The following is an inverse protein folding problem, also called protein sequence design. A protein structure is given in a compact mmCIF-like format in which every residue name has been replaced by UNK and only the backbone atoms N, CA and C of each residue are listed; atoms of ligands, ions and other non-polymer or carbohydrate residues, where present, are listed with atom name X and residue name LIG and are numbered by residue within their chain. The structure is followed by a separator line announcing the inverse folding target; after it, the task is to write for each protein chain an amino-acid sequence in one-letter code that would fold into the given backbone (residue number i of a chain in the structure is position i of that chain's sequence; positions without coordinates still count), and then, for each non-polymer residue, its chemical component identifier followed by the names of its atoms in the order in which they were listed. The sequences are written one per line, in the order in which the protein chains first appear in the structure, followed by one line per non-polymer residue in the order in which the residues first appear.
data_IF_016205322732
#
_entry.id   IF_016205322732
#
_cell.length_a   1.000
_cell.length_b   1.000
_cell.length_c   1.000
_cell.angle_alpha   90.00
_cell.angle_beta   90.00
_cell.angle_gamma   90.00
#
_symmetry.space_group_name_H-M   'P 1'
#
loop_
_entity.id
_entity.type
_entity.pdbx_description
1 polymer ?
#
# COMPACT_ATOMS: atom_id res chain seq x y z
N UNK A 1 -3.45 -38.37 22.53
CA UNK A 1 -4.04 -37.18 22.67
C UNK A 1 -4.42 -36.50 21.36
N UNK A 2 -5.85 -36.19 20.89
CA UNK A 2 -6.09 -35.93 19.05
C UNK A 2 -5.37 -34.40 19.47
N UNK A 3 -5.23 -34.08 18.23
CA UNK A 3 -4.95 -32.82 17.68
C UNK A 3 -6.06 -31.69 18.04
N UNK A 4 -5.77 -30.58 18.63
CA UNK A 4 -6.49 -29.52 18.78
C UNK A 4 -7.15 -28.93 17.24
N UNK A 5 -8.16 -28.79 16.33
CA UNK A 5 -8.70 -28.16 15.81
C UNK A 5 -7.96 -27.04 15.53
N UNK A 6 -7.08 -26.26 13.95
CA UNK A 6 -7.01 -25.16 13.82
C UNK A 6 -7.53 -23.79 13.96
N UNK A 7 -7.23 -22.87 14.12
CA UNK A 7 -8.01 -21.70 14.50
C UNK A 7 -8.19 -21.39 13.14
N UNK A 8 -9.40 -20.73 12.75
CA UNK A 8 -10.04 -20.25 11.48
C UNK A 8 -10.18 -18.84 11.65
N UNK A 9 -10.27 -18.08 10.53
CA UNK A 9 -10.59 -16.56 10.23
C UNK A 9 -12.08 -16.82 9.91
N UNK A 10 -12.96 -16.16 10.59
CA UNK A 10 -14.27 -15.64 10.29
C UNK A 10 -14.61 -14.25 9.23
N UNK A 11 -15.37 -14.57 8.42
CA UNK A 11 -15.87 -13.27 7.54
C UNK A 11 -14.59 -12.46 6.13
N UNK A 12 -14.59 -11.28 5.76
CA UNK A 12 -14.07 -10.58 5.11
C UNK A 12 -12.37 -10.30 6.08
N UNK A 13 -11.38 -10.14 5.05
CA UNK A 13 -10.78 -9.25 5.91
C UNK A 13 -10.72 -7.99 6.37
N UNK A 14 -10.27 -7.81 7.91
CA UNK A 14 -10.73 -6.14 8.29
C UNK A 14 -9.99 -5.31 7.84
N UNK A 15 -10.31 -4.80 6.81
CA UNK A 15 -10.35 -3.28 6.08
C UNK A 15 -10.89 -2.20 5.96
N UNK A 16 -10.19 -1.54 6.28
CA UNK A 16 -11.21 -0.31 6.01
C UNK A 16 -11.26 0.69 4.41
N UNK A 17 -11.99 1.16 4.08
CA UNK A 17 -12.13 1.58 2.19
C UNK A 17 -12.32 2.90 2.87
N UNK A 18 -11.98 3.86 2.90
CA UNK A 18 -12.46 4.94 2.77
C UNK A 18 -12.51 5.69 1.45
N UNK A 19 -13.65 6.39 1.15
CA UNK A 19 -13.77 6.90 -0.60
C UNK A 19 -13.23 8.22 -0.62
N UNK A 20 -12.83 8.84 -1.74
CA UNK A 20 -12.42 10.35 -2.25
C UNK A 20 -11.45 11.12 -1.29
N UNK A 21 -10.46 9.97 -1.08
CA UNK A 21 -9.70 10.46 0.25
C UNK A 21 -8.77 11.33 -0.63
N UNK A 22 -8.29 11.27 -1.98
CA UNK A 22 -7.79 12.43 -2.72
C UNK A 22 -9.01 12.33 -4.23
N UNK A 23 -9.24 13.68 -4.45
CA UNK A 23 -9.81 14.06 -5.59
C UNK A 23 -9.44 13.42 -6.66
N UNK A 24 -9.79 13.22 -7.83
CA UNK A 24 -9.22 12.74 -9.27
C UNK A 24 -8.11 13.73 -9.65
N UNK A 25 -8.13 15.27 -9.57
CA UNK A 25 -7.11 16.03 -10.28
C UNK A 25 -5.60 15.77 -9.26
N UNK A 26 -5.88 15.27 -8.15
CA UNK A 26 -4.38 15.41 -7.45
C UNK A 26 -4.23 13.89 -7.72
N UNK A 27 -4.88 12.96 -7.82
CA UNK A 27 -4.62 11.94 -8.24
C UNK A 27 -3.68 11.55 -9.80
N UNK A 28 -4.13 12.29 -10.47
CA UNK A 28 -3.83 12.51 -11.56
C UNK A 28 -2.11 13.35 -11.82
N UNK A 29 -2.26 14.50 -11.03
CA UNK A 29 -1.10 15.27 -10.87
C UNK A 29 -0.08 14.04 -10.08
N UNK A 30 -0.41 13.12 -9.21
CA UNK A 30 0.73 12.36 -8.51
C UNK A 30 1.42 11.48 -9.60
N UNK A 31 0.69 10.69 -10.52
CA UNK A 31 1.12 10.06 -11.72
C UNK A 31 1.84 10.65 -12.34
N UNK A 32 1.65 12.23 -13.20
CA UNK A 32 2.28 13.23 -13.63
C UNK A 32 4.05 13.37 -13.00
N UNK A 33 3.34 13.50 -11.76
CA UNK A 33 4.70 13.58 -11.04
C UNK A 33 5.98 12.76 -10.75
N UNK A 34 5.27 11.39 -10.59
CA UNK A 34 6.10 10.31 -10.73
C UNK A 34 6.32 9.75 -12.09
N UNK A 35 5.80 10.12 -13.15
CA UNK A 35 6.44 9.52 -14.44
C UNK A 35 6.76 10.24 -15.20
N UNK A 36 6.47 12.01 -15.18
CA UNK A 36 7.60 13.06 -16.00
C UNK A 36 8.36 13.45 -15.17
N UNK A 37 8.40 14.39 -13.82
CA UNK A 37 9.02 14.75 -12.55
C UNK A 37 10.09 13.46 -12.15
N UNK A 38 9.82 12.59 -11.43
CA UNK A 38 10.77 11.51 -11.05
C UNK A 38 11.14 10.54 -11.73
N UNK A 39 11.36 10.92 -13.18
CA UNK A 39 11.54 9.90 -14.43
C UNK A 39 10.99 8.26 -14.37
N UNK A 40 9.50 8.14 -13.76
CA UNK A 40 8.91 7.02 -13.52
C UNK A 40 9.18 6.28 -12.14
N UNK A 41 10.40 6.98 -11.43
CA UNK A 41 10.39 6.45 -10.47
C UNK A 41 11.74 5.16 -10.27
N UNK A 42 12.76 4.89 -9.23
CA UNK A 42 13.62 3.81 -9.19
C UNK A 42 12.81 2.12 -9.15
N UNK A 43 13.26 1.11 -9.34
CA UNK A 43 13.16 0.18 -9.16
C UNK A 43 13.35 -0.35 -7.68
N UNK A 44 11.37 -0.78 -7.42
CA UNK A 44 11.73 -1.24 -5.94
C UNK A 44 12.44 -1.61 -5.18
N UNK A 45 13.16 -1.91 -3.48
CA UNK A 45 13.41 -3.05 -3.01
C UNK A 45 12.94 -3.56 -2.05
N UNK A 46 13.29 -4.43 -1.27
CA UNK A 46 12.19 -5.33 -0.14
C UNK A 46 13.94 -4.96 1.14
N UNK A 47 13.33 -4.90 1.86
CA UNK A 47 14.24 -4.76 2.95
C UNK A 47 14.18 -6.72 3.63
N UNK A 48 15.22 -7.22 3.22
CA UNK A 48 16.33 -8.36 3.57
C UNK A 48 16.90 -8.21 4.94
N UNK A 49 16.84 -9.33 5.32
CA UNK A 49 18.31 -10.12 6.38
C UNK A 49 19.00 -10.84 6.24
N UNK A 50 20.25 -10.11 5.88
CA UNK A 50 21.29 -11.05 5.37
C UNK A 50 22.64 -11.03 6.13
N UNK A 51 23.04 -12.25 6.72
CA UNK A 51 24.39 -12.42 8.11
C UNK A 51 23.91 -11.53 8.94
N UNK A 52 22.29 -11.47 9.54
CA UNK A 52 21.94 -10.99 10.61
C UNK A 52 21.76 -9.23 10.27
N UNK A 53 22.35 -8.80 8.99
CA UNK A 53 22.23 -7.49 9.15
C UNK A 53 20.96 -7.35 7.87
N UNK A 54 20.11 -6.04 7.59
CA UNK A 54 19.21 -5.52 7.01
C UNK A 54 19.91 -5.01 5.61
N UNK A 55 19.68 -5.39 4.62
CA UNK A 55 19.74 -4.73 3.21
C UNK A 55 18.86 -4.77 1.92
N UNK A 56 19.05 -3.37 1.76
CA UNK A 56 18.13 -3.35 0.65
C UNK A 56 18.63 -4.27 -0.44
N UNK A 57 17.45 -5.32 -0.92
CA UNK A 57 17.74 -6.15 -2.21
C UNK A 57 16.49 -5.69 -3.48
N UNK A 58 17.19 -5.72 -4.45
CA UNK A 58 15.63 -6.10 -5.54
C UNK A 58 16.01 -7.38 -5.81
N UNK A 59 14.50 -7.68 -5.44
CA UNK A 59 14.00 -8.74 -5.81
C UNK A 59 12.97 -9.11 -6.77
N UNK A 60 12.79 -9.26 -7.83
CA UNK A 60 11.97 -9.60 -8.42
C UNK A 60 11.57 -11.43 -8.67
N UNK A 61 11.21 -11.49 -7.72
CA UNK A 61 10.82 -13.02 -6.94
C UNK A 61 10.06 -12.49 -5.75
N UNK A 62 10.35 -11.49 -5.06
CA UNK A 62 9.39 -10.86 -4.09
C UNK A 62 8.43 -9.66 -4.59
N UNK A 63 8.95 -9.22 -5.64
CA UNK A 63 7.87 -7.45 -5.83
C UNK A 63 8.99 -6.87 -7.06
N UNK A 64 7.74 -6.70 -7.82
CA UNK A 64 8.11 -5.90 -9.13
C UNK A 64 7.36 -4.67 -9.25
N UNK A 65 8.02 -3.26 -8.82
CA UNK A 65 7.47 -2.25 -8.83
C UNK A 65 8.21 -1.30 -9.32
N UNK A 66 8.03 -0.25 -9.76
CA UNK A 66 8.69 1.40 -9.78
C UNK A 66 8.32 2.28 -8.64
N UNK A 67 8.93 2.99 -7.88
CA UNK A 67 8.36 3.51 -6.68
C UNK A 67 9.62 5.15 -6.64
N UNK A 68 8.57 6.28 -5.95
CA UNK A 68 9.92 7.22 -5.25
C UNK A 68 9.16 7.86 -4.21
N UNK A 69 9.84 8.89 -3.46
CA UNK A 69 9.56 9.35 -2.39
C UNK A 69 9.01 10.78 -3.53
N UNK A 70 7.58 11.44 -3.06
CA UNK A 70 7.72 13.14 -4.12
C UNK A 70 8.61 14.02 -3.61
N UNK A 71 9.35 14.57 -4.13
CA UNK A 71 10.00 15.53 -4.02
C UNK A 71 9.22 17.16 -4.40
N UNK A 72 8.20 17.14 -4.48
CA UNK A 72 7.36 18.57 -4.57
C UNK A 72 6.69 18.70 -2.86
N UNK A 73 6.80 20.02 -2.42
CA UNK A 73 6.48 19.92 -1.09
C UNK A 73 5.08 20.85 -1.21
N UNK A 74 4.29 21.07 -2.04
CA UNK A 74 2.80 21.28 -2.58
C UNK A 74 2.31 19.96 -2.77
N UNK A 75 3.08 18.81 -3.78
CA UNK A 75 2.10 17.64 -3.78
C UNK A 75 1.92 17.15 -2.37
N UNK A 76 2.93 17.10 -1.37
CA UNK A 76 3.15 16.60 -0.15
C UNK A 76 2.58 17.32 0.91
N UNK A 77 2.43 19.00 0.76
CA UNK A 77 1.25 19.50 1.45
C UNK A 77 -0.21 18.66 1.28
N UNK A 78 -0.66 18.89 0.12
CA UNK A 78 -2.09 18.57 -0.36
C UNK A 78 -2.44 17.50 0.14
N UNK A 79 -1.48 15.97 -0.21
CA UNK A 79 -1.68 14.53 0.42
C UNK A 79 -1.90 14.77 2.27
N UNK A 80 -1.14 15.24 2.33
CA UNK A 80 -1.05 15.13 4.14
C UNK A 80 -2.35 16.03 4.81
N UNK A 81 -2.83 17.23 3.72
CA UNK A 81 -4.11 17.81 4.39
C UNK A 81 -5.27 17.05 3.95
N UNK A 82 -5.20 16.09 2.96
CA UNK A 82 -6.74 15.33 2.79
C UNK A 82 -6.41 13.61 3.31
N UNK A 83 -4.82 13.62 3.60
CA UNK A 83 -5.10 12.43 5.11
C UNK A 83 -5.45 12.62 6.26
N UNK A 84 -5.29 14.21 6.63
CA UNK A 84 -5.83 14.87 8.04
C UNK A 84 -6.99 14.57 7.85
N UNK A 85 -8.04 15.30 6.74
CA UNK A 85 -9.02 15.42 6.96
C UNK A 85 -10.55 14.46 6.50
N UNK A 86 -9.97 13.07 5.86
CA UNK A 86 -10.73 12.40 5.48
C UNK A 86 -10.31 11.15 5.94
N UNK A 87 -9.19 10.95 6.07
CA UNK A 87 -8.72 9.47 6.34
C UNK A 87 -8.22 9.00 7.82
N UNK A 88 -8.02 10.26 8.45
CA UNK A 88 -7.44 9.79 9.89
C UNK A 88 -8.88 9.70 10.88
N UNK A 89 -9.67 10.64 10.84
CA UNK A 89 -10.54 10.65 11.81
C UNK A 89 -11.61 9.34 11.68
N UNK A 90 -11.42 8.82 10.10
CA UNK A 90 -12.24 7.38 9.59
C UNK A 90 -11.31 5.89 10.56
N UNK A 91 -10.06 6.28 10.51
CA UNK A 91 -8.96 5.33 11.41
C UNK A 91 -9.19 5.62 12.56
N UNK A 92 -9.28 6.35 13.34
CA UNK A 92 -9.72 6.92 14.85
C UNK A 92 -11.45 6.24 15.40
N UNK A 93 -12.58 6.40 14.15
CA UNK A 93 -13.21 6.35 14.11
C UNK A 93 -13.18 4.64 14.55
N UNK A 94 -12.47 3.44 13.59
CA UNK A 94 -13.14 2.20 13.19
C UNK A 94 -12.13 1.44 14.06
N UNK A 95 -10.84 2.32 14.37
CA UNK A 95 -9.61 1.44 15.41
C UNK A 95 -9.39 1.81 16.27
N UNK A 96 -10.27 2.68 17.13
CA UNK A 96 -10.01 3.72 18.24
C UNK A 96 -8.35 3.63 18.25
N UNK A 97 -7.64 4.15 17.28
CA UNK A 97 -6.57 4.17 17.21
C UNK A 97 -5.93 5.67 16.75
N UNK A 98 -5.03 6.36 17.88
CA UNK A 98 -4.97 7.95 17.31
C UNK A 98 -3.20 7.52 16.93
N UNK A 99 -3.71 8.18 15.75
CA UNK A 99 -1.98 8.11 14.35
C UNK A 99 -1.28 9.29 15.45
N UNK A 100 -0.03 9.24 15.79
CA UNK A 100 1.07 10.11 16.30
C UNK A 100 2.25 10.16 15.02
N UNK A 101 2.68 9.11 14.06
CA UNK A 101 3.61 9.21 13.34
C UNK A 101 3.06 8.78 12.00
N UNK A 102 4.02 9.41 10.76
CA UNK A 102 3.60 8.83 9.40
C UNK A 102 4.73 8.52 9.03
N UNK A 103 5.04 7.43 8.42
CA UNK A 103 6.39 7.40 7.22
C UNK A 103 6.41 8.40 5.99
N UNK A 104 7.37 8.15 5.10
CA UNK A 104 6.63 9.01 3.98
C UNK A 104 6.05 8.70 3.21
N UNK A 105 5.47 9.30 2.12
CA UNK A 105 4.60 9.12 1.29
C UNK A 105 5.44 8.36 0.24
N UNK A 106 4.83 7.32 -0.76
CA UNK A 106 5.76 6.83 -1.57
C UNK A 106 4.56 6.96 -2.84
N UNK A 107 5.08 7.25 -4.07
CA UNK A 107 4.22 6.97 -5.03
C UNK A 107 4.89 5.75 -6.32
N UNK A 108 3.93 4.67 -6.38
CA UNK A 108 3.93 3.51 -7.04
C UNK A 108 3.24 3.19 -8.29
N UNK A 109 4.45 2.75 -9.24
CA UNK A 109 3.75 2.14 -10.31
C UNK A 109 4.01 0.54 -10.51
N UNK A 110 2.78 -0.25 -10.62
CA UNK A 110 2.55 -1.23 -10.76
C UNK A 110 2.60 -1.64 -12.71
N UNK A 111 3.50 -1.81 -13.59
CA UNK A 111 3.29 -2.16 -14.66
C UNK A 111 2.93 -3.27 -15.02
N UNK A 112 2.50 -2.88 -16.65
CA UNK A 112 2.04 -4.16 -17.10
C UNK A 112 2.81 -5.49 -17.62
N UNK A 113 2.12 -7.07 -17.20
CA UNK A 113 2.75 -8.18 -17.09
C UNK A 113 4.01 -8.20 -16.07
N UNK A 114 4.19 -7.56 -15.16
CA UNK A 114 5.24 -7.46 -14.40
C UNK A 114 4.79 -6.66 -12.98
N UNK A 115 3.84 -5.92 -12.60
CA UNK A 115 3.64 -5.48 -11.70
C UNK A 115 3.19 -6.10 -10.77
N UNK A 116 3.42 -6.47 -9.30
CA UNK A 116 3.05 -7.40 -8.17
C UNK A 116 3.87 -7.03 -6.90
N UNK A 117 3.38 -8.12 -5.56
CA UNK A 117 3.88 -7.43 -4.63
C UNK A 117 3.48 -8.96 -3.90
N UNK A 118 4.50 -9.61 -3.74
CA UNK A 118 3.87 -11.44 -3.37
C UNK A 118 3.57 -11.42 -1.61
N UNK A 119 2.79 -11.87 -1.05
CA UNK A 119 2.50 -11.99 0.61
C UNK A 119 3.96 -11.69 1.16
N UNK A 120 3.05 -10.73 2.14
CA UNK A 120 4.17 -9.91 3.18
C UNK A 120 3.12 -9.89 4.32
N UNK A 121 4.02 -8.75 5.25
CA UNK A 121 3.83 -8.12 5.92
C UNK A 121 4.33 -6.94 6.25
N UNK A 122 4.15 -5.83 6.64
CA UNK A 122 4.80 -4.74 6.10
C UNK A 122 5.46 -4.22 7.16
N UNK A 123 5.40 -5.36 8.74
CA UNK A 123 6.21 -4.70 10.21
C UNK A 123 7.07 -5.60 10.20
N UNK A 124 7.73 -6.84 9.48
CA UNK A 124 8.48 -7.91 10.09
C UNK A 124 9.92 -7.45 10.52
N UNK A 125 10.38 -6.75 9.86
CA UNK A 125 11.64 -6.08 10.52
C UNK A 125 11.35 -4.85 11.22
N UNK A 126 12.94 -4.92 12.35
CA UNK A 126 13.30 -3.87 13.77
C UNK A 126 12.67 -2.99 12.74
N UNK A 127 13.60 -2.08 11.95
CA UNK A 127 13.07 -1.16 11.20
C UNK A 127 12.13 -0.39 10.98
N UNK A 128 10.93 -1.44 10.60
CA UNK A 128 9.47 -0.79 10.58
C UNK A 128 8.35 -1.78 11.35
N UNK A 129 9.06 -2.06 12.58
CA UNK A 129 7.83 -2.76 13.68
C UNK A 129 6.88 -1.64 14.07
N UNK A 130 7.78 -0.47 14.26
CA UNK A 130 6.69 0.56 14.71
C UNK A 130 5.64 0.81 14.21
N UNK A 131 5.34 0.16 12.57
CA UNK A 131 4.38 0.12 11.92
C UNK A 131 2.96 -0.53 12.49
N UNK A 132 2.34 -0.12 12.29
CA UNK A 132 0.52 -0.27 12.81
C UNK A 132 -0.18 -0.45 11.34
N UNK A 133 -0.39 0.42 10.96
CA UNK A 133 -1.47 0.73 9.79
C UNK A 133 -0.96 0.93 8.45
N UNK A 134 -1.08 0.35 7.63
CA UNK A 134 -0.76 0.80 6.14
C UNK A 134 -1.96 1.41 5.33
N UNK A 135 -2.21 2.56 4.88
CA UNK A 135 -2.75 3.07 3.84
C UNK A 135 -2.24 3.40 2.24
N UNK A 136 -3.17 2.72 1.58
CA UNK A 136 -3.01 2.64 0.28
C UNK A 136 -4.00 3.44 -0.51
N UNK A 137 -3.86 4.66 -1.40
CA UNK A 137 -4.76 5.20 -2.38
C UNK A 137 -4.28 4.68 -3.69
N UNK A 138 -5.43 4.45 -4.63
CA UNK A 138 -5.45 3.95 -5.70
C UNK A 138 -5.40 4.84 -6.33
N UNK A 139 -4.81 5.18 -7.36
CA UNK A 139 -4.93 6.78 -8.09
C UNK A 139 -5.50 6.69 -9.64
N UNK A 140 -5.78 5.34 -10.19
CA UNK A 140 -6.39 5.05 -11.56
C UNK A 140 -6.89 3.99 -11.45
N UNK A 141 -8.10 3.63 -10.74
CA UNK A 141 -8.94 2.76 -10.77
C UNK A 141 -9.66 2.38 -12.41
N UNK A 142 -9.70 1.24 -13.01
CA UNK A 142 -10.35 1.74 -14.76
C UNK A 142 -9.36 1.65 -15.61
N UNK A 143 -8.25 1.93 -15.36
CA UNK A 143 -6.73 2.27 -16.79
C UNK A 143 -6.18 0.79 -16.10
N UNK A 144 -6.53 -0.04 -15.75
CA UNK A 144 -5.41 -1.07 -15.51
C UNK A 144 -6.33 -2.32 -14.93
N UNK A 145 -6.04 -3.95 -15.54
CA UNK A 145 -6.67 -4.82 -14.85
C UNK A 145 -5.74 -5.48 -13.97
N UNK A 146 -6.03 -6.51 -13.15
CA UNK A 146 -5.30 -7.19 -12.26
C UNK A 146 -4.94 -6.50 -10.86
N UNK A 147 -3.65 -6.52 -10.29
CA UNK A 147 -3.71 -5.34 -9.52
C UNK A 147 -4.02 -5.62 -8.14
N UNK A 148 -4.58 -6.27 -7.85
CA UNK A 148 -5.95 -6.05 -6.84
C UNK A 148 -5.32 -6.50 -5.28
N UNK A 149 -5.63 -6.26 -4.21
CA UNK A 149 -4.81 -6.26 -2.73
C UNK A 149 -5.59 -7.67 -2.74
N UNK A 150 -5.24 -8.73 -2.16
CA UNK A 150 -5.52 -10.01 -1.33
C UNK A 150 -4.96 -9.74 -0.12
N UNK A 151 -5.87 -10.60 0.64
CA UNK A 151 -5.31 -11.18 2.17
C UNK A 151 -5.49 -12.81 2.27
N UNK A 152 -4.66 -13.55 2.31
CA UNK A 152 -4.75 -14.77 2.09
C UNK A 152 -5.33 -15.64 3.38
N UNK A 153 -4.79 -15.20 4.85
CA UNK A 153 -6.00 -15.35 5.96
C UNK A 153 -6.76 -15.42 5.84
N UNK A 154 -7.30 -14.69 5.18
CA UNK A 154 -8.91 -13.93 5.56
C UNK A 154 -10.00 -14.80 3.76
N UNK A 155 -9.14 -15.46 2.89
CA UNK A 155 -10.24 -15.99 2.32
C UNK A 155 -9.69 -15.50 0.58
N UNK A 156 -10.77 -15.19 -0.15
CA UNK A 156 -10.31 -15.55 -1.63
C UNK A 156 -10.64 -14.07 -2.04
N UNK A 157 -11.36 -13.40 -1.47
CA UNK A 157 -11.83 -11.72 -1.42
C UNK A 157 -10.90 -10.95 -2.46
N UNK A 158 -10.59 -9.85 -3.12
CA UNK A 158 -10.12 -9.13 -3.67
C UNK A 158 -10.79 -7.61 -3.71
N UNK A 159 -9.57 -6.79 -3.43
CA UNK A 159 -9.96 -5.45 -2.93
C UNK A 159 -9.14 -4.63 -4.02
N UNK A 160 -10.30 -3.83 -4.72
CA UNK A 160 -9.78 -3.08 -5.98
C UNK A 160 -10.53 -1.31 -5.43
N UNK A 161 -9.91 -0.92 -5.08
CA UNK A 161 -10.96 0.78 -4.06
C UNK A 161 -10.69 1.28 -5.38
N UNK A 162 -11.99 2.11 -5.98
CA UNK A 162 -12.01 3.54 -6.48
C UNK A 162 -10.83 4.54 -6.85
N UNK A 163 -10.76 4.70 -8.22
CA UNK A 163 -9.88 5.80 -7.53
C UNK A 163 -9.69 7.31 -7.04
N UNK A 164 -8.95 7.41 -5.90
CA UNK A 164 -8.95 8.58 -4.62
C UNK A 164 -9.31 7.87 -3.79
N UNK A 165 -9.38 6.73 -3.35
CA UNK A 165 -10.13 6.01 -2.02
C UNK A 165 -9.24 5.01 -1.69
N UNK A 166 -8.88 5.11 -0.45
CA UNK A 166 -7.94 4.25 0.42
C UNK A 166 -8.41 3.20 1.12
N UNK A 167 -7.17 2.26 0.87
CA UNK A 167 -7.32 1.24 1.76
C UNK A 167 -6.83 1.19 2.99
N UNK A 168 -7.05 1.15 3.97
CA UNK A 168 -6.59 1.04 5.36
C UNK A 168 -6.75 -0.47 6.39
N UNK A 169 -5.56 -0.78 6.76
CA UNK A 169 -5.23 -2.33 6.84
C UNK A 169 -4.15 -2.32 8.03
N UNK A 170 -3.84 -3.44 8.77
CA UNK A 170 -3.03 -3.39 9.90
C UNK A 170 -2.08 -4.07 8.77
N UNK A 171 -0.57 -3.19 9.57
CA UNK A 171 0.48 -4.01 8.67
C UNK A 171 1.21 -5.33 9.36
N UNK A 172 0.54 -5.84 10.25
CA UNK A 172 0.56 -7.41 10.33
C UNK A 172 -0.02 -8.40 9.62
N UNK A 173 -1.23 -7.83 8.86
CA UNK A 173 -1.97 -8.33 8.20
C UNK A 173 -1.05 -9.21 6.76
N UNK A 174 -0.79 -10.42 6.96
CA UNK A 174 -0.49 -11.00 5.46
C UNK A 174 -0.92 -10.60 4.74
N UNK A 175 -0.90 -10.10 3.00
CA UNK A 175 -1.13 -8.97 2.29
C UNK A 175 -0.39 -9.49 1.00
N UNK A 176 -1.11 -9.41 -0.18
CA UNK A 176 -0.14 -9.20 -1.74
C UNK A 176 -1.33 -7.94 -2.59
N UNK A 177 -0.33 -7.77 -3.05
CA UNK A 177 -0.52 -6.93 -5.03
C UNK A 177 -0.66 -8.61 -5.74
N UNK A 178 -1.59 -8.03 -6.67
CA UNK A 178 -1.61 -9.33 -7.54
C UNK A 178 -1.29 -8.80 -8.58
N UNK A 179 -0.88 -9.84 -9.63
CA UNK A 179 0.00 -9.07 -11.01
C UNK A 179 -1.30 -8.43 -11.80
N UNK A 180 -0.31 -6.96 -12.02
CA UNK A 180 -1.10 -6.35 -12.89
C UNK A 180 -1.72 -7.32 -14.57
N UNK A 181 -2.35 -7.41 -14.94
CA UNK A 181 -2.81 -7.84 -16.17
C UNK A 181 -2.35 -7.05 -17.37
N UNK A 182 -3.28 -6.11 -17.42
CA UNK A 182 -3.15 -5.34 -18.60
C UNK A 182 -2.85 -3.44 -18.04
N UNK A 183 -1.85 -2.81 -18.62
CA UNK A 183 -1.88 -1.15 -18.32
C UNK A 183 -1.09 -0.87 -17.05
N UNK A 184 -0.82 0.28 -16.54
CA UNK A 184 -0.14 0.46 -15.24
C UNK A 184 -0.99 0.90 -14.19
N UNK A 185 -1.14 0.45 -12.99
CA UNK A 185 -1.53 0.51 -11.59
C UNK A 185 -0.65 1.45 -10.98
N UNK A 186 -1.63 2.67 -10.45
CA UNK A 186 -0.66 3.92 -9.92
C UNK A 186 -0.91 3.79 -8.39
N UNK A 187 -0.37 3.61 -7.54
CA UNK A 187 -0.69 3.75 -6.49
C UNK A 187 0.26 5.08 -5.24
N UNK A 188 -0.18 5.75 -4.58
CA UNK A 188 0.10 6.26 -3.23
C UNK A 188 -0.42 5.35 -1.83
N UNK A 189 0.94 4.97 -1.42
CA UNK A 189 1.61 4.53 0.23
C UNK A 189 1.74 5.82 1.27
N UNK A 190 1.02 4.79 2.23
CA UNK A 190 2.53 5.45 3.45
C UNK A 190 1.85 4.65 4.67
N UNK A 191 2.86 4.59 5.54
CA UNK A 191 2.30 3.75 7.05
C UNK A 191 2.38 4.84 8.13
N UNK A 192 1.11 4.20 9.30
CA UNK A 192 1.01 4.93 10.40
C UNK A 192 1.25 4.07 11.71
N UNK A 193 1.98 4.97 12.56
CA UNK A 193 2.58 4.75 14.10
C UNK A 193 1.47 5.58 14.91
#
# INVERSE_FOLDING_TARGET
MLPLPAAQTLGIAPVLQVPGVFEPELCAALIRHLEVDCGGGDVSAVLVMQDGEQRLQVDPGIKQRRETIPRDPQLEARMHERLMRRALPEIVRVFNFEVRRRDPFKLLAYPENAGYFHAHRDNETPDVAHRRFALSVNLNQGDYTGGEFRYPEFGPHLFSPPTGAALVFSCSMLHEVRPVERGTRYAMTTFLA
#
